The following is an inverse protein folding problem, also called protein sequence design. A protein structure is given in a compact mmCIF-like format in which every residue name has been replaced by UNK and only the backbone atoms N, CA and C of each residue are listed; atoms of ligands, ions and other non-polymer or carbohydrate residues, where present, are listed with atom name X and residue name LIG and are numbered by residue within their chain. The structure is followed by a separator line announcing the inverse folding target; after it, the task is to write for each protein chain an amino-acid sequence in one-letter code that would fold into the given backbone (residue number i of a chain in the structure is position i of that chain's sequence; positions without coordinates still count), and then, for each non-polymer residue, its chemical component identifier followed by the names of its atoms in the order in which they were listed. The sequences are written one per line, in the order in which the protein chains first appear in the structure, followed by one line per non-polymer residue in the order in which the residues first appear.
data_IF_531496121129
#
_entry.id   IF_531496121129
#
_cell.length_a   1.000
_cell.length_b   1.000
_cell.length_c   1.000
_cell.angle_alpha   90.00
_cell.angle_beta   90.00
_cell.angle_gamma   90.00
#
_symmetry.space_group_name_H-M   'P 1'
#
loop_
_entity.id
_entity.type
_entity.pdbx_description
1 polymer ?
#
# COMPACT_ATOMS: atom_id res chain seq x y z
N UNK A 1 8.73 -17.66 -2.15
CA UNK A 1 9.86 -16.47 -2.69
C UNK A 1 9.25 -15.53 -4.30
N UNK A 2 8.93 -14.04 -4.09
CA UNK A 2 8.72 -13.43 -4.92
C UNK A 2 10.01 -12.71 -5.34
N UNK A 3 9.72 -13.10 -7.12
CA UNK A 3 10.69 -12.69 -8.21
C UNK A 3 10.49 -12.14 -9.37
N UNK A 4 9.22 -12.28 -9.63
CA UNK A 4 9.01 -12.10 -10.93
C UNK A 4 7.43 -10.82 -10.85
N UNK A 5 7.29 -10.37 -11.83
CA UNK A 5 6.27 -9.11 -12.05
C UNK A 5 4.72 -10.10 -11.84
N UNK A 6 4.80 -11.35 -12.14
CA UNK A 6 3.78 -12.35 -11.88
C UNK A 6 3.61 -12.25 -10.44
N UNK A 7 4.23 -12.21 -9.79
CA UNK A 7 4.19 -12.07 -8.06
C UNK A 7 3.70 -10.93 -7.58
N UNK A 8 4.03 -9.89 -8.27
CA UNK A 8 3.20 -8.83 -7.87
C UNK A 8 2.55 -8.55 -8.13
N UNK A 9 1.90 -8.83 -9.51
CA UNK A 9 0.35 -8.98 -9.59
C UNK A 9 -0.32 -9.80 -9.06
N UNK A 10 0.03 -10.70 -8.29
CA UNK A 10 -0.76 -11.58 -7.67
C UNK A 10 -0.69 -10.79 -6.65
N UNK A 11 0.37 -10.22 -5.74
CA UNK A 11 -0.07 -9.75 -4.70
C UNK A 11 -1.02 -8.32 -5.05
N UNK A 12 -0.66 -7.80 -5.48
CA UNK A 12 -1.99 -6.62 -5.71
C UNK A 12 -3.34 -6.78 -6.00
N UNK A 13 -3.46 -8.09 -6.70
CA UNK A 13 -5.06 -8.37 -6.60
C UNK A 13 -5.55 -9.31 -5.80
N UNK A 14 -4.45 -9.70 -4.99
CA UNK A 14 -4.83 -10.00 -3.15
C UNK A 14 -5.12 -8.87 -2.64
N UNK A 15 -4.46 -7.78 -2.42
CA UNK A 15 -4.23 -6.85 -1.46
C UNK A 15 -4.97 -5.62 -1.89
N UNK A 16 -5.61 -5.21 -3.15
CA UNK A 16 -6.04 -3.84 -3.65
C UNK A 16 -6.97 -3.38 -2.86
N UNK A 17 -8.29 -4.61 -2.79
CA UNK A 17 -9.29 -3.93 -1.78
C UNK A 17 -9.01 -3.72 -0.34
N UNK A 18 -8.24 -4.31 -0.21
CA UNK A 18 -7.51 -3.62 1.58
C UNK A 18 -7.20 -2.90 1.62
N UNK A 19 -5.95 -2.11 0.49
CA UNK A 19 -5.28 -1.23 0.79
C UNK A 19 -6.30 0.14 0.52
N UNK A 20 -6.77 -0.50 -0.27
CA UNK A 20 -8.02 0.71 -0.88
C UNK A 20 -9.02 1.10 0.09
N UNK A 21 -9.60 0.37 1.12
CA UNK A 21 -10.53 0.59 1.80
C UNK A 21 -10.26 0.90 2.78
N UNK A 22 -8.93 0.68 3.22
CA UNK A 22 -7.74 1.16 4.61
C UNK A 22 -8.05 2.90 4.36
N UNK A 23 -7.45 2.85 2.86
CA UNK A 23 -6.92 4.69 2.05
C UNK A 23 -8.16 5.08 2.49
N UNK A 24 -9.50 4.81 2.23
CA UNK A 24 -10.37 5.32 1.90
C UNK A 24 -11.14 5.82 3.26
N UNK A 25 -10.87 4.77 3.98
CA UNK A 25 -11.44 5.13 5.33
C UNK A 25 -10.72 6.19 6.06
N UNK A 26 -9.12 6.10 6.20
CA UNK A 26 -8.33 7.43 6.73
C UNK A 26 -8.36 8.59 5.97
N UNK A 27 -8.40 8.48 4.46
CA UNK A 27 -8.30 9.77 3.86
C UNK A 27 -9.98 10.73 3.72
N UNK A 28 -11.02 9.56 3.95
CA UNK A 28 -12.20 10.10 3.44
C UNK A 28 -12.79 10.43 1.92
N UNK A 29 -11.94 10.38 0.74
CA UNK A 29 -12.07 11.17 -0.15
C UNK A 29 -12.19 9.79 -1.38
N UNK A 30 -12.97 8.99 -2.23
CA UNK A 30 -12.76 8.63 -2.91
C UNK A 30 -11.27 8.69 -4.26
N UNK A 31 -11.03 10.04 -4.60
CA UNK A 31 -10.31 9.81 -5.56
C UNK A 31 -8.40 9.80 -5.13
N UNK A 32 -8.69 10.42 -3.91
CA UNK A 32 -7.89 10.16 -2.57
C UNK A 32 -7.24 8.89 -2.63
N UNK A 33 -7.81 8.11 -1.93
CA UNK A 33 -7.87 6.58 -1.78
C UNK A 33 -7.08 6.14 -3.29
N UNK A 34 -7.44 6.25 -4.28
CA UNK A 34 -7.03 5.54 -5.44
C UNK A 34 -5.91 6.16 -6.00
N UNK A 35 -5.64 7.47 -5.60
CA UNK A 35 -4.24 7.99 -5.67
C UNK A 35 -3.18 7.38 -4.78
N UNK A 36 -3.68 7.48 -3.70
CA UNK A 36 -2.70 6.26 -2.31
C UNK A 36 -2.62 5.60 -2.92
N UNK A 37 -3.52 4.35 -3.27
CA UNK A 37 -3.23 2.86 -3.32
C UNK A 37 -2.55 2.69 -4.58
N UNK A 38 -2.49 3.65 -5.49
CA UNK A 38 -1.35 3.68 -6.55
C UNK A 38 0.22 3.57 -6.27
N UNK A 39 0.22 5.09 -5.02
CA UNK A 39 1.56 5.12 -4.29
C UNK A 39 2.36 4.12 -3.60
N UNK A 40 1.03 3.66 -3.02
CA UNK A 40 1.51 2.41 -2.23
C UNK A 40 2.00 1.27 -2.43
N UNK A 41 1.21 0.58 -3.97
CA UNK A 41 1.91 -0.43 -4.34
C UNK A 41 2.87 -0.16 -5.38
N UNK A 42 2.98 0.79 -5.65
CA UNK A 42 4.53 1.39 -6.47
C UNK A 42 5.55 1.19 -5.26
N UNK A 43 5.35 1.94 -3.79
CA UNK A 43 6.21 1.76 -2.94
C UNK A 43 6.66 0.23 -2.73
N UNK A 44 5.17 -0.59 -2.14
CA UNK A 44 5.37 -2.33 -2.22
C UNK A 44 6.16 -2.97 -3.56
N UNK A 45 6.00 -2.20 -4.42
CA UNK A 45 7.41 -2.75 -5.89
C UNK A 45 8.54 -2.81 -5.34
N UNK A 46 8.96 -1.27 -5.46
CA UNK A 46 10.41 -0.94 -4.81
C UNK A 46 11.06 -1.61 -3.57
N UNK A 47 9.96 -1.50 -2.68
CA UNK A 47 10.42 -2.45 -1.49
C UNK A 47 10.48 -4.09 -1.18
N UNK A 48 10.03 -4.64 -2.42
CA UNK A 48 9.39 -5.83 -2.17
C UNK A 48 10.86 -6.85 -1.90
N UNK A 49 12.17 -6.20 -2.79
CA UNK A 49 13.17 -7.07 -2.90
C UNK A 49 13.46 -7.43 -1.82
N UNK A 50 14.04 -6.23 -1.05
CA UNK A 50 14.32 -5.91 0.36
C UNK A 50 13.21 -7.11 1.50
N UNK A 51 12.27 -7.43 1.12
CA UNK A 51 11.28 -7.91 2.18
C UNK A 51 12.13 -9.37 2.52
N UNK A 52 12.17 -9.36 3.53
CA UNK A 52 12.81 -10.87 3.93
C UNK A 52 12.06 -12.17 5.05
N UNK A 53 10.70 -11.34 4.84
CA UNK A 53 9.97 -12.49 5.23
C UNK A 53 9.90 -12.20 6.74
N UNK A 54 10.37 -11.73 7.86
CA UNK A 54 10.21 -11.57 9.29
C UNK A 54 8.86 -11.33 9.31
N UNK A 55 8.56 -10.91 8.86
CA UNK A 55 6.93 -10.52 9.47
C UNK A 55 5.87 -10.44 8.41
N UNK A 56 4.57 -10.78 8.62
CA UNK A 56 3.77 -11.20 7.78
C UNK A 56 3.27 -10.45 6.53
N UNK A 57 3.54 -10.68 5.43
CA UNK A 57 3.13 -10.04 4.05
C UNK A 57 2.08 -8.41 4.50
N UNK A 58 0.91 -9.29 4.99
CA UNK A 58 -0.27 -8.71 4.82
C UNK A 58 0.18 -7.41 5.91
N UNK A 59 0.78 -7.34 7.15
CA UNK A 59 1.26 -6.61 7.96
C UNK A 59 2.27 -5.51 7.68
N UNK A 60 2.99 -5.48 6.64
CA UNK A 60 4.15 -5.03 5.83
C UNK A 60 3.39 -3.93 5.28
N UNK A 61 2.60 -4.77 4.11
CA UNK A 61 1.97 -3.94 3.37
C UNK A 61 0.89 -2.63 4.13
N UNK A 62 0.48 -3.48 4.77
CA UNK A 62 -0.84 -2.25 5.85
C UNK A 62 0.29 -1.17 6.80
N UNK A 63 1.55 -1.16 6.64
CA UNK A 63 2.52 -0.77 7.74
C UNK A 63 2.41 0.44 6.58
N UNK A 64 3.03 0.04 5.17
CA UNK A 64 3.29 1.13 4.02
C UNK A 64 1.82 2.12 3.89
N UNK A 65 1.03 1.36 4.06
CA UNK A 65 -0.31 1.61 3.74
C UNK A 65 -1.11 3.02 4.71
N UNK A 66 -0.84 2.55 5.74
CA UNK A 66 -1.05 3.60 7.12
C UNK A 66 -0.12 4.58 6.81
N UNK A 67 1.58 4.54 6.72
CA UNK A 67 2.53 5.27 6.44
C UNK A 67 2.13 6.37 5.38
N UNK A 68 1.74 5.55 4.40
CA UNK A 68 1.46 6.80 3.48
C UNK A 68 0.13 7.72 3.37
N UNK A 69 -1.07 7.19 4.20
CA UNK A 69 -2.34 7.51 4.35
C UNK A 69 -1.71 9.37 5.40
N UNK A 70 -0.96 8.40 6.32
CA UNK A 70 -0.85 9.80 7.66
C UNK A 70 0.15 10.74 6.91
N UNK A 71 0.90 10.61 5.84
CA UNK A 71 1.62 11.48 5.42
C UNK A 71 0.58 12.48 4.69
N UNK A 72 -0.27 12.01 3.65
CA UNK A 72 -1.13 12.67 2.84
C UNK A 72 -2.23 13.45 3.61
N UNK A 73 -2.57 13.16 5.05
CA UNK A 73 -3.40 13.79 6.11
C UNK A 73 -2.75 14.99 6.50
N UNK A 74 -1.25 14.97 6.79
CA UNK A 74 -0.75 16.02 7.62
C UNK A 74 -0.04 17.01 6.39
N UNK A 75 0.04 16.63 5.29
CA UNK A 75 0.47 17.65 4.06
C UNK A 75 -1.00 18.26 3.63
N UNK A 76 -2.23 18.21 4.12
CA UNK A 76 -3.41 18.66 3.97
C UNK A 76 -3.82 20.11 5.35
N UNK A 77 -3.07 19.44 6.26
CA UNK A 77 -3.26 20.68 7.70
C UNK A 77 -2.93 22.10 6.99
N UNK A 78 -3.45 23.16 7.49
CA UNK A 78 -2.45 24.37 7.19
C UNK A 78 -1.79 24.66 8.24
#
# INVERSE_FOLDING_TARGET
MIQSDTDFRTLVKTFQHKVYNHAYRMLGNREEAEDATQDIFLRVHGALKNFRGEARLSSWIYKITANVCISRMRSKQP
#
